data_IF_798606443787
#
_entry.id   IF_798606443787
#
_cell.length_a   1.000
_cell.length_b   1.000
_cell.length_c   1.000
_cell.angle_alpha   90.00
_cell.angle_beta   90.00
_cell.angle_gamma   90.00
#
_symmetry.space_group_name_H-M   'P 1'
#
loop_
_entity.id
_entity.type
_entity.pdbx_description
1 polymer ?
#
# COMPACT_ATOMS: atom_id res chain seq x y z
N UNK A 1 42.20 14.30 24.78
CA UNK A 1 41.52 13.59 23.03
C UNK A 1 42.30 14.09 22.26
N UNK A 2 42.69 13.17 21.37
CA UNK A 2 43.06 13.26 19.91
C UNK A 2 42.45 13.98 19.22
N UNK A 3 43.17 15.29 17.94
CA UNK A 3 42.01 15.96 17.23
C UNK A 3 40.98 15.03 16.44
N UNK A 4 41.49 14.02 15.86
CA UNK A 4 40.00 13.21 15.24
C UNK A 4 39.34 12.43 16.62
N UNK A 5 39.48 12.62 17.64
CA UNK A 5 38.54 11.78 18.84
C UNK A 5 37.41 12.80 18.73
N UNK A 6 38.01 14.10 18.42
CA UNK A 6 37.22 15.99 18.84
C UNK A 6 35.98 15.69 17.56
N UNK A 7 36.91 15.74 16.50
CA UNK A 7 36.17 15.50 15.12
C UNK A 7 35.10 14.63 14.86
N UNK A 8 35.31 13.30 15.51
CA UNK A 8 34.08 11.87 15.31
C UNK A 8 33.30 12.56 16.37
N UNK A 9 33.08 12.84 17.36
CA UNK A 9 32.48 13.13 18.33
C UNK A 9 31.43 14.12 17.63
N UNK A 10 32.26 15.45 16.85
CA UNK A 10 31.13 16.29 16.72
C UNK A 10 30.64 15.90 15.39
N UNK A 11 30.91 15.06 14.03
CA UNK A 11 30.14 14.04 13.23
C UNK A 11 29.27 13.71 13.91
N UNK A 12 29.13 12.71 15.04
CA UNK A 12 28.57 11.96 15.56
C UNK A 12 26.76 12.90 16.07
N UNK A 13 27.58 13.56 17.11
CA UNK A 13 26.60 14.41 17.84
C UNK A 13 25.73 15.52 16.83
N UNK A 14 26.03 15.84 15.73
CA UNK A 14 25.34 16.94 14.20
C UNK A 14 24.53 15.43 13.79
N UNK A 15 24.89 14.64 13.61
CA UNK A 15 24.61 13.44 12.65
C UNK A 15 23.27 12.85 13.67
N UNK A 16 23.36 12.66 15.13
CA UNK A 16 21.90 12.35 16.07
C UNK A 16 21.36 13.62 16.43
N UNK A 17 21.68 14.77 16.21
CA UNK A 17 20.84 16.03 16.43
C UNK A 17 19.71 15.90 14.83
N UNK A 18 20.43 15.90 14.13
CA UNK A 18 19.71 15.79 12.16
C UNK A 18 18.69 14.49 12.46
N UNK A 19 18.81 13.27 12.82
CA UNK A 19 18.11 11.91 12.72
C UNK A 19 17.17 12.32 13.76
N UNK A 20 17.60 13.28 14.69
CA UNK A 20 16.20 13.33 15.67
C UNK A 20 15.25 14.71 15.22
N UNK A 21 15.86 15.62 14.54
CA UNK A 21 14.89 16.38 13.66
C UNK A 21 14.43 15.84 12.56
N UNK A 22 14.87 15.79 11.85
CA UNK A 22 14.00 14.41 11.11
C UNK A 22 12.77 13.82 11.16
N UNK A 23 13.18 12.94 12.72
CA UNK A 23 12.04 12.59 13.38
C UNK A 23 11.01 13.00 13.67
N UNK A 24 11.23 14.03 14.49
CA UNK A 24 10.11 15.14 14.93
C UNK A 24 9.56 15.56 14.00
N UNK A 25 9.90 16.05 12.56
CA UNK A 25 9.14 16.74 11.82
C UNK A 25 8.12 16.10 10.60
N UNK A 26 9.09 14.28 10.41
CA UNK A 26 8.02 12.74 9.78
C UNK A 26 6.86 12.78 10.97
N UNK A 27 7.09 12.76 12.36
CA UNK A 27 6.19 12.54 13.13
C UNK A 27 4.81 13.34 13.07
N UNK A 28 5.56 15.23 13.11
CA UNK A 28 4.56 16.15 13.10
C UNK A 28 3.57 15.98 11.80
N UNK A 29 4.11 15.57 10.33
CA UNK A 29 3.81 15.78 8.96
C UNK A 29 2.38 14.54 8.66
N UNK A 30 1.43 14.33 9.79
CA UNK A 30 0.53 13.34 9.59
C UNK A 30 0.33 12.62 8.15
N UNK A 31 0.51 13.12 7.08
CA UNK A 31 0.32 12.38 5.72
C UNK A 31 1.68 12.06 5.53
N UNK A 32 2.84 11.86 5.83
CA UNK A 32 4.12 11.78 5.67
C UNK A 32 4.15 10.62 4.80
N UNK A 33 3.40 9.52 5.07
CA UNK A 33 3.45 8.23 4.08
C UNK A 33 2.92 8.05 3.07
N UNK A 34 1.65 9.00 3.09
CA UNK A 34 1.51 9.18 1.78
C UNK A 34 1.80 10.30 0.74
N UNK A 35 2.26 11.22 1.24
CA UNK A 35 3.41 11.98 0.23
C UNK A 35 4.61 11.30 -0.44
N UNK A 36 5.29 10.39 0.48
CA UNK A 36 6.80 9.99 -0.21
C UNK A 36 5.82 8.39 -1.00
N UNK A 37 4.92 8.34 -0.61
CA UNK A 37 4.38 7.14 -1.87
C UNK A 37 3.92 7.59 -3.29
N UNK A 38 4.14 8.81 -3.02
CA UNK A 38 3.94 9.59 -4.32
C UNK A 38 5.06 9.90 -5.10
N UNK A 39 6.28 9.59 -4.17
CA UNK A 39 7.78 9.51 -5.00
C UNK A 39 8.19 8.51 -5.61
N UNK A 40 8.19 8.93 -6.80
CA UNK A 40 8.50 7.61 -7.31
C UNK A 40 10.01 7.31 -8.21
N UNK A 41 10.82 7.32 -6.60
CA UNK A 41 11.99 7.89 -6.96
C UNK A 41 13.26 6.08 -6.72
N UNK A 42 11.89 5.21 -6.42
CA UNK A 42 12.73 3.72 -5.67
C UNK A 42 13.56 3.19 -6.85
N UNK A 43 13.14 3.03 -7.97
CA UNK A 43 13.71 2.60 -8.94
C UNK A 43 14.98 3.32 -9.84
N UNK A 44 15.01 4.52 -8.91
CA UNK A 44 16.37 5.29 -9.70
C UNK A 44 17.37 4.96 -8.31
N UNK A 45 16.93 4.60 -7.45
CA UNK A 45 17.68 4.51 -6.12
C UNK A 45 18.56 3.35 -6.23
N UNK A 46 17.69 2.36 -6.57
CA UNK A 46 17.55 1.30 -6.16
C UNK A 46 17.31 0.08 -7.89
N UNK A 47 18.14 0.82 -8.49
CA UNK A 47 18.34 -0.01 -10.28
C UNK A 47 18.91 -1.51 -9.69
N UNK A 48 17.69 -2.21 -10.52
CA UNK A 48 17.85 -3.90 -10.70
C UNK A 48 17.42 -4.76 -9.21
N UNK A 49 16.96 -3.70 -8.81
CA UNK A 49 16.11 -4.70 -7.57
C UNK A 49 14.50 -5.33 -7.57
N UNK A 50 14.58 -6.66 -8.04
CA UNK A 50 12.81 -6.57 -7.95
C UNK A 50 12.05 -6.53 -6.84
N UNK A 51 11.06 -6.12 -6.97
CA UNK A 51 9.85 -5.58 -6.02
C UNK A 51 8.39 -6.24 -6.27
N UNK A 52 8.25 -6.36 -4.94
CA UNK A 52 7.44 -7.41 -5.05
C UNK A 52 5.92 -7.09 -5.99
N UNK A 53 5.25 -7.79 -6.48
CA UNK A 53 4.22 -7.07 -7.50
C UNK A 53 3.08 -6.17 -6.64
N UNK A 54 2.89 -5.26 -6.85
CA UNK A 54 1.70 -4.16 -6.92
C UNK A 54 1.78 -3.26 -7.40
N UNK A 55 0.52 -3.59 -8.60
CA UNK A 55 0.10 -2.74 -9.87
C UNK A 55 1.23 -3.69 -11.25
N UNK A 56 0.73 -3.31 -12.79
CA UNK A 56 0.98 -4.30 -13.70
C UNK A 56 2.49 -3.52 -14.04
N UNK A 57 2.81 -1.97 -13.64
CA UNK A 57 3.91 -1.69 -14.37
C UNK A 57 4.74 -1.34 -13.15
N UNK A 58 6.03 -1.93 -12.97
CA UNK A 58 7.07 -1.66 -11.73
C UNK A 58 8.08 0.01 -11.94
N UNK A 59 8.01 0.33 -12.98
CA UNK A 59 8.43 1.74 -13.69
C UNK A 59 7.03 2.72 -12.83
N UNK A 60 5.95 2.79 -13.08
CA UNK A 60 4.80 3.57 -12.23
C UNK A 60 4.00 3.11 -11.28
N UNK A 61 4.51 2.04 -10.97
CA UNK A 61 3.47 1.73 -9.48
C UNK A 61 4.25 0.64 -8.64
N UNK A 62 4.73 0.96 -7.46
CA UNK A 62 5.76 0.44 -6.32
C UNK A 62 5.29 0.33 -5.39
N UNK A 63 5.60 -0.16 -4.22
CA UNK A 63 5.27 -0.73 -3.11
C UNK A 63 5.94 0.35 -2.00
N UNK A 64 5.41 1.14 -1.38
CA UNK A 64 6.30 2.08 -0.57
C UNK A 64 6.41 1.49 0.84
N UNK A 65 5.08 0.88 0.93
CA UNK A 65 4.60 0.44 2.27
C UNK A 65 3.42 -0.70 2.24
N UNK A 66 3.40 -1.84 2.67
CA UNK A 66 2.84 -2.61 2.60
C UNK A 66 1.71 -2.05 4.12
N UNK A 67 1.63 -1.20 4.72
CA UNK A 67 1.32 -1.07 6.23
C UNK A 67 0.28 -0.17 6.29
N UNK A 68 0.34 0.99 5.25
CA UNK A 68 0.14 2.13 5.27
C UNK A 68 -1.59 2.32 3.71
N UNK A 69 -2.54 2.11 3.83
CA UNK A 69 -3.34 2.13 2.50
C UNK A 69 -3.25 2.98 1.57
N UNK A 70 -3.37 4.77 2.29
CA UNK A 70 -2.94 5.71 1.23
C UNK A 70 -1.47 5.67 0.37
N UNK A 71 -0.44 4.84 1.40
CA UNK A 71 0.86 4.98 0.64
C UNK A 71 1.23 4.00 -0.34
N UNK A 72 -0.20 2.69 -0.24
CA UNK A 72 0.46 1.55 -1.32
C UNK A 72 -0.38 2.70 -2.42
N UNK A 73 -2.23 3.21 -2.05
CA UNK A 73 -2.89 3.75 -3.13
C UNK A 73 -2.16 4.73 -4.14
N UNK A 74 -1.30 5.90 -3.12
CA UNK A 74 -0.33 6.81 -3.82
C UNK A 74 0.68 6.19 -4.89
N UNK A 75 1.45 5.36 -4.36
CA UNK A 75 2.46 4.55 -5.50
C UNK A 75 2.08 3.57 -6.44
N UNK A 76 0.68 3.39 -6.76
CA UNK A 76 0.20 2.43 -7.30
C UNK A 76 -0.56 3.40 -8.89
N UNK A 77 -0.56 2.82 -9.83
CA UNK A 77 -0.47 3.44 -10.88
C UNK A 77 -2.83 3.67 -11.15
N UNK A 78 -3.28 2.97 -10.32
CA UNK A 78 -4.63 2.95 -10.57
C UNK A 78 -4.96 4.48 -10.06
N UNK A 79 -4.40 5.06 -9.12
CA UNK A 79 -4.54 6.65 -8.78
C UNK A 79 -3.98 7.43 -9.85
N UNK A 80 -3.66 7.12 -11.20
CA UNK A 80 -3.50 7.93 -12.29
C UNK A 80 -4.73 8.47 -12.84
N UNK A 81 -4.62 9.58 -13.73
CA UNK A 81 -5.82 9.50 -14.54
C UNK A 81 -5.71 8.50 -15.49
N UNK A 82 -7.04 7.77 -15.27
CA UNK A 82 -7.16 7.04 -16.71
C UNK A 82 -7.53 7.68 -18.30
N UNK A 83 -6.57 6.47 -18.93
CA UNK A 83 -6.65 7.04 -20.33
C UNK A 83 -8.74 6.96 -20.90
N UNK A 84 -8.87 7.78 -21.83
CA UNK A 84 -9.77 8.24 -22.41
C UNK A 84 -10.16 7.14 -23.15
N UNK A 85 -11.68 6.21 -22.70
CA UNK A 85 -12.09 4.89 -23.25
C UNK A 85 -11.50 3.83 -22.49
N UNK A 86 -10.85 3.92 -21.80
CA UNK A 86 -10.31 2.31 -21.20
C UNK A 86 -11.53 2.43 -19.77
N UNK A 87 -11.59 0.76 -19.98
CA UNK A 87 -12.78 0.09 -19.18
C UNK A 87 -11.55 -0.44 -18.13
N UNK A 88 -11.70 0.21 -16.99
CA UNK A 88 -11.37 -0.47 -15.40
C UNK A 88 -11.78 -1.35 -15.02
N UNK A 89 -10.72 -2.43 -14.63
CA UNK A 89 -11.40 -4.05 -14.38
C UNK A 89 -10.29 -3.61 -12.83
N UNK A 90 -10.52 -3.85 -11.62
CA UNK A 90 -9.96 -3.72 -10.44
C UNK A 90 -10.01 -5.72 -9.94
N UNK A 91 -8.70 -6.10 -9.63
CA UNK A 91 -8.93 -7.20 -9.42
C UNK A 91 -8.49 -7.52 -7.75
N UNK A 92 -9.15 -8.00 -7.08
CA UNK A 92 -9.21 -7.98 -5.44
C UNK A 92 -9.14 -9.17 -4.86
N UNK A 93 -8.13 -9.69 -3.99
CA UNK A 93 -7.76 -10.41 -3.70
C UNK A 93 -6.92 -10.85 -2.81
N UNK A 94 -6.33 -12.30 -2.15
CA UNK A 94 -4.81 -12.29 -1.54
C UNK A 94 -3.99 -12.76 -2.04
N UNK A 95 -2.93 -13.43 -1.64
CA UNK A 95 -1.85 -13.41 -2.47
C UNK A 95 -1.35 -14.41 -3.67
N UNK A 96 -2.55 -14.76 -4.12
CA UNK A 96 -2.63 -15.08 -5.41
C UNK A 96 -3.06 -14.40 -6.61
N UNK A 97 -3.57 -13.60 -6.30
CA UNK A 97 -3.87 -11.99 -6.83
C UNK A 97 -2.62 -10.81 -7.21
N UNK A 98 -2.29 -11.05 -5.48
CA UNK A 98 -1.27 -10.12 -5.26
C UNK A 98 0.28 -10.49 -5.95
N UNK A 99 -0.10 -12.11 -6.63
CA UNK A 99 1.44 -12.36 -7.02
C UNK A 99 2.74 -12.99 -6.12
N UNK A 100 2.51 -13.03 -5.08
CA UNK A 100 3.48 -13.61 -4.73
C UNK A 100 4.74 -14.47 -5.06
N UNK A 101 5.73 -14.25 -5.51
CA UNK A 101 7.18 -14.59 -6.05
C UNK A 101 6.78 -14.74 -7.22
N UNK A 102 5.92 -13.69 -8.11
CA UNK A 102 5.51 -13.48 -9.46
C UNK A 102 6.61 -12.30 -9.59
N UNK A 103 7.14 -11.79 -10.85
CA UNK A 103 7.22 -10.82 -11.72
C UNK A 103 5.58 -9.84 -12.16
N UNK A 104 5.27 -8.66 -11.70
CA UNK A 104 4.43 -7.89 -12.31
C UNK A 104 3.81 -8.45 -13.24
N UNK A 105 4.10 -9.00 -14.83
CA UNK A 105 3.63 -9.29 -15.96
C UNK A 105 3.19 -11.14 -15.69
N UNK A 106 3.82 -11.59 -14.57
CA UNK A 106 3.63 -12.68 -14.75
C UNK A 106 2.22 -13.06 -13.21
N UNK A 107 1.88 -12.15 -13.42
CA UNK A 107 0.61 -11.63 -12.08
C UNK A 107 -0.81 -11.76 -13.14
N UNK A 108 -1.72 -12.44 -12.22
CA UNK A 108 -2.88 -12.25 -13.52
C UNK A 108 -3.51 -11.09 -14.20
N UNK A 109 -3.43 -9.76 -13.29
CA UNK A 109 -2.85 -8.74 -13.30
C UNK A 109 -2.46 -8.20 -15.21
N UNK A 110 -1.51 -8.76 -14.89
CA UNK A 110 -0.25 -8.74 -16.32
C UNK A 110 -0.44 -9.36 -17.09
N UNK A 111 -0.90 -10.95 -17.13
CA UNK A 111 -1.36 -11.86 -17.77
C UNK A 111 -2.50 -11.23 -18.61
N UNK A 112 -3.28 -11.12 -18.02
CA UNK A 112 -5.14 -10.61 -18.37
C UNK A 112 -4.76 -9.45 -19.54
N UNK A 113 -3.73 -8.29 -19.20
CA UNK A 113 -3.47 -7.19 -19.82
C UNK A 113 -2.43 -7.54 -21.40
N UNK A 114 -1.85 -8.51 -20.67
CA UNK A 114 -0.89 -8.81 -22.34
C UNK A 114 -2.10 -9.39 -23.42
N UNK A 115 -3.72 -10.12 -22.81
CA UNK A 115 -3.93 -10.20 -23.77
C UNK A 115 -4.89 -9.31 -24.57
N UNK A 116 -4.70 -8.08 -24.86
CA UNK A 116 -5.26 -6.91 -25.23
C UNK A 116 -6.88 -7.01 -25.26
N UNK A 117 -7.80 -7.35 -24.14
CA UNK A 117 -8.83 -7.66 -24.29
C UNK A 117 -10.02 -6.54 -24.68
N UNK A 118 -10.81 -6.88 -25.21
CA UNK A 118 -11.88 -5.46 -25.19
C UNK A 118 -12.93 -5.74 -24.94
N UNK A 119 -14.28 -4.89 -24.50
CA UNK A 119 -15.26 -4.95 -23.78
C UNK A 119 -15.86 -5.10 -25.01
N UNK A 120 -17.20 -5.68 -25.10
CA UNK A 120 -18.76 -5.87 -25.68
C UNK A 120 -18.65 -4.56 -26.69
N UNK A 121 -18.53 -3.13 -26.12
CA UNK A 121 -18.58 -2.16 -27.09
C UNK A 121 -17.24 -1.41 -27.81
N UNK A 122 -16.11 -2.41 -27.26
CA UNK A 122 -14.99 -2.27 -28.22
C UNK A 122 -13.68 -1.11 -27.72
N UNK A 123 -14.60 -1.46 -26.20
CA UNK A 123 -13.28 -0.55 -25.50
C UNK A 123 -12.30 -1.11 -24.90
N UNK A 124 -11.04 -0.85 -24.71
CA UNK A 124 -9.90 -1.73 -24.02
C UNK A 124 -10.27 -2.26 -22.68
N UNK A 125 -10.23 -3.13 -22.69
CA UNK A 125 -10.09 -3.63 -20.90
C UNK A 125 -8.60 -3.11 -20.28
N UNK A 126 -8.27 -2.74 -18.95
CA UNK A 126 -7.11 -2.58 -18.33
C UNK A 126 -7.47 -3.44 -16.94
N UNK A 127 -6.57 -4.06 -16.63
CA UNK A 127 -6.85 -5.10 -15.37
C UNK A 127 -5.57 -4.17 -14.27
N UNK A 128 -6.26 -4.08 -13.29
CA UNK A 128 -5.77 -3.29 -12.02
C UNK A 128 -5.08 -4.35 -10.80
N UNK A 129 -3.99 -4.70 -10.56
CA UNK A 129 -4.20 -5.89 -9.38
C UNK A 129 -4.20 -4.63 -7.96
N UNK A 130 -5.08 -5.20 -7.45
CA UNK A 130 -5.08 -4.47 -6.15
C UNK A 130 -5.28 -5.66 -4.84
N UNK A 131 -4.97 -7.16 -5.41
CA UNK A 131 -4.27 -8.19 -4.95
C UNK A 131 -3.50 -7.62 -3.33
N UNK A 132 -3.46 -8.11 -1.90
CA UNK A 132 -2.81 -7.97 -1.20
C UNK A 132 -2.32 -9.22 -0.14
N UNK A 133 -1.43 -9.69 0.07
CA UNK A 133 -0.79 -11.02 0.64
C UNK A 133 -1.53 -11.40 1.68
N UNK A 134 -2.65 -11.18 2.00
CA UNK A 134 -3.44 -11.97 3.54
C UNK A 134 -4.42 -12.42 3.28
N UNK A 135 -5.14 -13.46 3.34
CA UNK A 135 -6.24 -13.69 3.64
C UNK A 135 -7.37 -12.93 5.40
N UNK A 136 -8.23 -11.88 4.37
CA UNK A 136 -9.12 -11.46 5.43
C UNK A 136 -10.18 -10.78 4.42
N UNK A 137 -11.34 -10.99 4.39
CA UNK A 137 -12.69 -10.11 3.98
C UNK A 137 -12.28 -8.52 4.47
N UNK A 138 -12.43 -8.10 5.46
CA UNK A 138 -12.10 -6.85 5.95
C UNK A 138 -10.92 -6.41 5.09
N UNK A 139 -9.93 -6.82 5.30
CA UNK A 139 -8.57 -6.47 4.38
C UNK A 139 -9.14 -6.44 2.74
N UNK A 140 -9.96 -6.77 2.30
CA UNK A 140 -10.62 -7.34 0.85
C UNK A 140 -11.82 -5.89 0.57
N UNK A 141 -12.68 -5.45 1.84
CA UNK A 141 -13.53 -4.55 1.94
C UNK A 141 -13.38 -2.73 1.56
N UNK A 142 -11.97 -3.25 2.58
CA UNK A 142 -10.92 -2.46 3.00
C UNK A 142 -10.85 -1.52 1.58
N UNK A 143 -9.59 -2.18 1.18
CA UNK A 143 -9.28 -1.95 -0.56
C UNK A 143 -10.01 -1.44 -1.25
N UNK A 144 -11.31 -2.54 -1.46
CA UNK A 144 -12.15 -1.84 -2.31
C UNK A 144 -13.10 -1.02 -1.74
N UNK A 145 -13.28 -0.33 -0.79
CA UNK A 145 -13.75 1.10 -0.31
C UNK A 145 -12.71 2.39 -1.10
N UNK A 146 -11.55 1.88 -0.57
CA UNK A 146 -10.70 2.94 -1.35
C UNK A 146 -10.59 3.31 -2.50
N UNK A 147 -10.48 2.12 -2.99
CA UNK A 147 -10.22 1.85 -4.51
C UNK A 147 -11.86 2.50 -5.14
N UNK A 148 -12.75 2.56 -4.66
CA UNK A 148 -14.77 2.88 -5.11
C UNK A 148 -14.94 4.54 -5.91
N UNK A 149 -13.55 5.00 -5.37
CA UNK A 149 -13.54 6.66 -6.68
C UNK A 149 -12.90 6.50 -7.01
N UNK A 150 -11.65 5.35 -7.83
CA UNK A 150 -10.63 5.26 -8.97
C UNK A 150 -11.42 5.00 -9.98
N UNK A 151 -12.76 5.20 -10.15
CA UNK A 151 -13.23 4.82 -11.54
C UNK A 151 -13.17 3.42 -12.43
N UNK A 152 -13.42 2.57 -11.01
CA UNK A 152 -13.82 0.77 -11.61
C UNK A 152 -15.24 0.88 -12.15
N UNK A 153 -14.54 0.21 -13.38
CA UNK A 153 -16.31 -0.38 -14.03
C UNK A 153 -16.34 -1.96 -14.26
N UNK A 154 -15.40 -2.57 -13.61
CA UNK A 154 -15.62 -3.65 -13.09
C UNK A 154 -14.75 -4.33 -12.02
N UNK A 155 -15.13 -5.19 -10.74
CA UNK A 155 -14.41 -5.62 -10.14
C UNK A 155 -14.44 -7.41 -10.01
N UNK A 156 -13.16 -7.65 -9.85
CA UNK A 156 -12.88 -9.16 -10.10
C UNK A 156 -12.39 -9.30 -8.72
N UNK A 157 -13.31 -9.85 -7.54
CA UNK A 157 -12.98 -10.33 -6.07
C UNK A 157 -12.92 -11.83 -6.33
N UNK A 158 -11.46 -12.58 -6.23
CA UNK A 158 -10.84 -13.94 -5.87
C UNK A 158 -11.06 -13.78 -4.07
N UNK A 159 -11.86 -14.61 -3.97
CA UNK A 159 -12.56 -14.89 -2.47
C UNK A 159 -12.01 -16.57 -2.17
N UNK A 160 -11.04 -17.03 -1.21
CA UNK A 160 -11.42 -18.41 -0.59
C UNK A 160 -11.86 -18.41 0.88
N UNK A 161 -12.17 -19.32 1.22
CA UNK A 161 -13.03 -19.77 2.14
C UNK A 161 -12.31 -19.21 3.31
N UNK A 162 -11.05 -19.32 3.66
CA UNK A 162 -10.12 -19.23 4.26
C UNK A 162 -9.94 -17.63 4.69
N UNK A 163 -10.71 -16.88 3.45
CA UNK A 163 -10.67 -15.46 3.37
C UNK A 163 -11.84 -15.06 4.80
N UNK A 164 -13.12 -16.13 4.91
CA UNK A 164 -13.98 -16.33 5.88
C UNK A 164 -13.71 -16.53 7.41
N UNK A 165 -12.41 -16.96 7.90
CA UNK A 165 -12.60 -17.19 9.17
C UNK A 165 -12.42 -15.70 10.28
N UNK A 166 -12.95 -15.87 10.82
CA UNK A 166 -13.60 -14.57 11.70
C UNK A 166 -11.73 -13.86 12.49
N UNK A 167 -11.17 -15.26 12.59
CA UNK A 167 -9.93 -15.10 13.55
C UNK A 167 -9.04 -14.02 12.85
N UNK A 168 -8.99 -14.34 11.24
CA UNK A 168 -7.71 -14.08 10.79
C UNK A 168 -8.24 -12.35 10.23
N UNK A 169 -9.80 -12.28 10.29
CA UNK A 169 -9.94 -10.58 9.71
C UNK A 169 -9.46 -9.12 10.51
N UNK A 170 -9.01 -9.14 11.36
CA UNK A 170 -8.05 -8.11 11.96
C UNK A 170 -6.62 -8.64 11.94
N UNK A 171 -6.37 -9.44 11.74
CA UNK A 171 -4.44 -10.24 11.60
C UNK A 171 -4.16 -9.43 10.71
N UNK A 172 -4.48 -9.18 9.73
CA UNK A 172 -4.05 -8.50 8.29
C UNK A 172 -3.08 -7.20 8.68
N UNK A 173 -1.86 -7.12 8.56
CA UNK A 173 -1.13 -6.24 8.82
C UNK A 173 -1.79 -4.93 8.57
N UNK A 174 -2.21 -4.42 6.87
CA UNK A 174 -2.85 -3.49 6.67
C UNK A 174 -4.26 -2.90 7.31
N UNK A 175 -4.89 -3.89 7.78
CA UNK A 175 -6.28 -3.59 8.47
C UNK A 175 -5.34 -3.47 10.06
N UNK A 176 -4.35 -3.81 10.21
CA UNK A 176 -4.18 -3.28 11.97
C UNK A 176 -3.73 -2.32 12.08
N UNK A 177 -3.02 -1.42 11.07
CA UNK A 177 -1.96 -0.72 10.83
C UNK A 177 -2.96 1.06 10.41
N UNK A 178 -4.47 0.42 9.72
CA UNK A 178 -5.41 1.61 9.30
C UNK A 178 -6.52 1.84 10.20
N UNK A 179 -6.51 1.60 11.01
CA UNK A 179 -7.32 2.31 12.02
C UNK A 179 -8.83 3.13 11.79
N UNK A 180 -8.31 4.02 11.41
CA UNK A 180 -9.56 4.80 10.79
C UNK A 180 -10.28 4.65 9.63
N UNK A 181 -9.63 3.83 8.67
CA UNK A 181 -9.99 3.18 7.91
C UNK A 181 -11.07 1.87 7.88
N UNK A 182 -10.73 1.27 9.02
CA UNK A 182 -11.65 0.36 9.85
C UNK A 182 -12.65 0.86 10.14
N UNK A 183 -12.37 1.99 11.42
CA UNK A 183 -14.07 2.45 11.79
C UNK A 183 -14.92 3.01 10.58
N UNK A 184 -14.03 3.97 9.61
CA UNK A 184 -14.60 3.97 8.20
C UNK A 184 -15.78 3.06 7.74
N UNK A 185 -15.25 1.78 7.76
CA UNK A 185 -16.27 0.64 6.99
C UNK A 185 -17.02 -0.05 8.54
N UNK A 186 -16.59 0.36 9.40
CA UNK A 186 -17.93 0.06 10.96
C UNK A 186 -18.70 0.98 10.94
N UNK A 187 -18.81 2.09 10.69
CA UNK A 187 -19.50 2.99 10.88
C UNK A 187 -21.18 3.09 8.88
N UNK A 188 -20.08 2.67 8.09
CA UNK A 188 -20.82 3.16 6.97
C UNK A 188 -21.51 1.76 6.90
N UNK A 189 -20.96 0.49 7.15
CA UNK A 189 -21.85 -0.42 7.04
C UNK A 189 -22.72 -1.20 8.54
N UNK A 190 -22.88 0.28 9.69
CA UNK A 190 -23.09 -0.65 10.65
C UNK A 190 -22.85 -2.11 11.24
N UNK A 191 -21.46 -2.05 11.38
CA UNK A 191 -20.97 -3.52 11.74
C UNK A 191 -20.38 -2.69 13.25
N UNK A 192 -21.89 -3.66 14.14
CA UNK A 192 -21.76 -3.20 15.42
C UNK A 192 -20.49 -3.99 16.08
N UNK A 193 -19.94 -3.54 17.19
CA UNK A 193 -19.68 -3.62 18.43
C UNK A 193 -18.07 -5.49 18.49
N UNK A 194 -17.22 -4.86 18.03
CA UNK A 194 -16.02 -6.11 18.33
C UNK A 194 -14.70 -6.07 17.39
N UNK A 195 -14.76 -4.49 16.54
CA UNK A 195 -13.90 -4.08 16.13
C UNK A 195 -13.30 -3.42 17.06
N UNK A 196 -11.75 -4.42 17.45
CA UNK A 196 -10.95 -3.74 18.05
C UNK A 196 -10.42 -1.60 18.12
N UNK A 197 -10.87 -1.24 18.81
CA UNK A 197 -10.76 0.17 19.01
C UNK A 197 -9.43 0.35 18.71
N UNK A 198 -8.88 1.05 17.87
CA UNK A 198 -7.53 1.30 17.55
C UNK A 198 -7.26 2.25 17.90
N UNK A 199 -6.44 2.33 18.86
CA UNK A 199 -5.44 3.31 19.55
C UNK A 199 -5.14 4.10 18.86
N UNK A 200 -5.31 5.52 18.54
CA UNK A 200 -4.39 6.67 17.44
C UNK A 200 -3.00 6.06 18.06
N UNK A 201 -2.28 5.58 17.00
CA UNK A 201 -0.49 5.74 17.06
C UNK A 201 -0.34 6.63 18.08
N UNK A 202 0.16 6.57 19.10
CA UNK A 202 1.17 7.80 19.70
C UNK A 202 2.29 8.20 19.48
N UNK A 203 2.76 9.90 19.77
CA UNK A 203 3.54 10.11 18.38
C UNK A 203 4.95 9.79 18.43
N UNK A 204 5.43 9.06 19.13
CA UNK A 204 6.20 7.70 19.07
C UNK A 204 6.37 6.98 17.83
N UNK A 205 5.17 6.47 17.68
CA UNK A 205 5.00 5.32 16.65
C UNK A 205 4.67 6.28 15.27
N UNK A 206 4.40 7.45 15.46
CA UNK A 206 4.52 8.46 14.11
C UNK A 206 5.40 8.61 13.47
N UNK A 207 7.10 8.68 14.24
CA UNK A 207 8.29 8.78 14.28
C UNK A 207 8.71 7.84 12.87
N UNK A 208 9.41 8.05 11.93
CA UNK A 208 10.59 6.79 11.31
C UNK A 208 10.92 5.81 11.68
N UNK A 209 11.16 6.04 13.08
CA UNK A 209 11.96 5.05 13.94
C UNK A 209 10.83 4.51 14.20
N UNK A 210 9.60 5.10 14.59
CA UNK A 210 8.24 4.23 15.04
C UNK A 210 7.59 2.86 13.70
N UNK A 211 8.12 3.55 12.65
CA UNK A 211 6.89 3.64 11.43
C UNK A 211 8.05 2.59 10.32
N UNK A 212 8.88 2.21 11.58
CA UNK A 212 10.34 1.47 10.68
C UNK A 212 9.78 0.05 9.72
N UNK A 213 9.14 -0.86 10.17
CA UNK A 213 8.87 -1.77 9.55
C UNK A 213 7.19 -1.34 8.16
N UNK A 214 6.69 -0.36 8.85
CA UNK A 214 5.73 0.02 7.49
C UNK A 214 6.96 0.67 6.11
N UNK A 215 7.98 1.29 5.88
CA UNK A 215 8.73 1.69 5.74
C UNK A 215 9.72 1.12 5.14
N UNK A 216 10.13 -0.21 5.48
CA UNK A 216 10.67 -1.17 4.86
C UNK A 216 10.00 -2.30 3.86
#
# INVERSE_FOLDING_TARGET
>A
MTENARFLRNVLWKAALLFAVLNLLFAAWGDGQAALGRLSLYNRLIPGRERFPFGENPQRAYNLSLYNLEAMFAAHQVSAPAPTGEVRVFLVGDSSVWGTLLTPTQTLAGQLNALDLQSCDGRPLRFYNLGYPTLSLTKDVMILDRARDLGAERIVWLVTLESLVREKQLDSPIVANNPAAVRGLADRYGLDGGTPQPTPPGFWQRTLVGQRRALA
#
